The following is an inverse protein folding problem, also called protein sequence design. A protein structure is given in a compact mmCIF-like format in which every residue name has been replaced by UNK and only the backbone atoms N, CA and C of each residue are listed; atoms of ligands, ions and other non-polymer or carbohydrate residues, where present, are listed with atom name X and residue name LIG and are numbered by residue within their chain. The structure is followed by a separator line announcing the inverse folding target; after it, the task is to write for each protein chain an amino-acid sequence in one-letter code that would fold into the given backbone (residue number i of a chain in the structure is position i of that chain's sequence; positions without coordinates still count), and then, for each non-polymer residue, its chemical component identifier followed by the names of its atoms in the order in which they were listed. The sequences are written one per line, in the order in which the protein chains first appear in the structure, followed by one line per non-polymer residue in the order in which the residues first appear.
data_IF_550943214169
#
_entry.id   IF_550943214169
#
_cell.length_a   1.000
_cell.length_b   1.000
_cell.length_c   1.000
_cell.angle_alpha   90.00
_cell.angle_beta   90.00
_cell.angle_gamma   90.00
#
_symmetry.space_group_name_H-M   'P 1'
#
loop_
_entity.id
_entity.type
_entity.pdbx_description
1 polymer ?
#
# COMPACT_ATOMS: atom_id res chain seq x y z
N UNK A 1 3.18 -20.89 21.14
CA UNK A 1 2.20 -19.90 21.41
C UNK A 1 0.91 -20.11 20.59
N UNK A 2 -0.49 -20.05 20.57
CA UNK A 2 -1.59 -20.06 19.84
C UNK A 2 -1.33 -19.56 18.28
N UNK A 3 -1.23 -20.24 17.60
CA UNK A 3 -1.21 -20.07 15.99
C UNK A 3 -2.19 -18.83 15.79
N UNK A 4 -3.56 -18.68 16.36
CA UNK A 4 -4.54 -18.04 15.90
C UNK A 4 -4.42 -16.60 15.52
N UNK A 5 -2.99 -15.72 16.31
CA UNK A 5 -2.65 -14.64 16.80
C UNK A 5 -1.60 -14.20 15.30
N UNK A 6 -2.11 -13.08 14.08
CA UNK A 6 -0.69 -13.14 13.68
C UNK A 6 -0.92 -11.25 13.27
N UNK A 7 0.43 -10.64 13.70
CA UNK A 7 0.12 -9.10 13.81
C UNK A 7 1.01 -8.35 12.50
N UNK A 8 0.28 -7.39 11.58
CA UNK A 8 0.81 -6.57 10.83
C UNK A 8 1.71 -5.61 11.60
N UNK A 9 2.72 -5.62 11.49
CA UNK A 9 3.92 -4.76 11.91
C UNK A 9 4.47 -3.43 10.94
N UNK A 10 4.20 -2.35 11.66
CA UNK A 10 4.67 -1.36 10.80
C UNK A 10 5.75 -0.67 11.76
N UNK A 11 6.96 -0.80 10.63
CA UNK A 11 8.56 0.10 11.32
C UNK A 11 8.50 1.03 11.07
N UNK A 12 8.39 2.17 11.46
CA UNK A 12 7.81 3.72 11.66
C UNK A 12 9.63 4.41 11.78
N UNK A 13 9.61 5.27 11.43
CA UNK A 13 11.06 6.32 11.29
C UNK A 13 10.87 6.80 13.06
N UNK A 14 12.06 6.88 13.21
CA UNK A 14 12.39 7.01 14.77
C UNK A 14 11.55 8.47 15.08
N UNK A 15 10.72 8.66 15.97
CA UNK A 15 10.40 9.60 16.32
C UNK A 15 8.82 10.17 15.42
N UNK A 16 8.61 9.54 14.51
CA UNK A 16 7.62 9.60 13.71
C UNK A 16 6.37 8.82 13.97
N UNK A 17 5.10 9.01 13.67
CA UNK A 17 3.99 8.25 13.64
C UNK A 17 3.30 7.81 12.34
N UNK A 18 2.70 6.83 12.43
CA UNK A 18 1.85 6.55 10.79
C UNK A 18 0.55 7.27 10.26
N UNK A 19 0.30 7.65 9.44
CA UNK A 19 -1.13 8.48 9.06
C UNK A 19 -1.82 7.40 9.24
N UNK A 20 -3.15 7.49 10.09
CA UNK A 20 -4.02 7.38 10.56
C UNK A 20 -4.85 6.61 9.50
N UNK A 21 -5.12 7.23 8.19
CA UNK A 21 -5.55 7.01 7.34
C UNK A 21 -5.21 5.94 6.60
N UNK A 22 -3.60 5.92 6.14
CA UNK A 22 -3.10 5.35 5.45
C UNK A 22 -2.99 3.37 6.21
N UNK A 23 -2.84 3.72 7.54
CA UNK A 23 -2.59 2.40 8.47
C UNK A 23 -3.77 1.93 8.32
N UNK A 24 -4.96 2.66 8.28
CA UNK A 24 -5.76 2.02 8.10
C UNK A 24 -6.56 1.48 7.18
N UNK A 25 -6.49 1.66 6.05
CA UNK A 25 -6.33 1.19 4.83
C UNK A 25 -5.61 -0.07 4.44
N UNK A 26 -4.15 0.33 4.74
CA UNK A 26 -3.45 -1.14 4.72
C UNK A 26 -4.02 -2.25 6.10
N UNK A 27 -4.45 -1.74 7.29
CA UNK A 27 -5.13 -2.96 7.86
C UNK A 27 -5.88 -3.25 7.47
N UNK A 28 -7.30 -3.09 6.83
CA UNK A 28 -7.95 -3.23 5.67
C UNK A 28 -7.96 -4.24 4.57
N UNK A 29 -6.74 -3.94 4.15
CA UNK A 29 -6.74 -4.83 3.03
C UNK A 29 -6.11 -6.39 3.82
N UNK A 30 -5.43 -5.69 4.55
CA UNK A 30 -4.83 -6.77 5.40
C UNK A 30 -5.66 -8.29 5.58
N UNK A 31 -7.18 -7.47 6.29
CA UNK A 31 -8.26 -8.29 6.96
C UNK A 31 -8.71 -8.97 5.70
N UNK A 32 -8.62 -8.35 4.68
CA UNK A 32 -9.22 -9.31 2.99
C UNK A 32 -8.45 -10.26 2.49
N UNK A 33 -6.91 -9.72 2.37
CA UNK A 33 -6.14 -10.65 2.42
C UNK A 33 -6.04 -12.48 2.98
N UNK A 34 -6.49 -11.99 4.23
CA UNK A 34 -6.69 -12.89 5.27
C UNK A 34 -8.01 -13.79 5.04
N UNK A 35 -8.95 -12.92 5.01
CA UNK A 35 -10.74 -13.67 4.89
C UNK A 35 -10.14 -14.27 3.03
N UNK A 36 -9.32 -13.88 2.29
CA UNK A 36 -9.55 -13.95 0.68
C UNK A 36 -8.63 -15.84 0.77
N UNK A 37 -7.58 -15.61 1.36
CA UNK A 37 -6.84 -16.70 1.47
C UNK A 37 -7.62 -18.36 2.54
N UNK A 38 -8.01 -17.85 3.34
CA UNK A 38 -9.20 -18.42 4.21
C UNK A 38 -10.23 -19.29 3.39
N UNK A 39 -11.05 -18.25 2.67
CA UNK A 39 -11.85 -18.79 1.44
C UNK A 39 -11.26 -19.92 0.65
N UNK A 40 -10.16 -19.76 0.56
CA UNK A 40 -9.37 -20.52 -0.57
C UNK A 40 -9.06 -21.80 0.34
N UNK A 41 -8.11 -21.24 1.33
CA UNK A 41 -7.89 -22.84 2.01
C UNK A 41 -8.93 -23.77 3.14
N UNK A 42 -10.15 -23.07 3.13
CA UNK A 42 -11.57 -23.63 3.94
C UNK A 42 -12.55 -23.08 3.60
N UNK A 43 -13.15 -23.48 2.19
CA UNK A 43 -14.34 -22.63 2.19
C UNK A 43 -15.23 -22.41 2.97
N UNK A 44 -15.31 -23.49 3.77
CA UNK A 44 -16.66 -23.73 5.16
C UNK A 44 -16.14 -22.91 6.05
N UNK A 45 -15.40 -22.43 6.37
CA UNK A 45 -14.79 -21.65 7.31
C UNK A 45 -15.29 -20.46 7.40
N UNK A 46 -16.02 -19.77 8.54
CA UNK A 46 -15.96 -17.98 8.85
C UNK A 46 -15.38 -17.48 9.12
N UNK A 47 -14.23 -16.49 9.11
CA UNK A 47 -12.80 -16.32 9.47
C UNK A 47 -13.53 -14.95 10.01
N UNK A 48 -13.10 -14.64 11.04
CA UNK A 48 -13.30 -13.41 11.50
C UNK A 48 -11.75 -12.99 11.91
N UNK A 49 -11.28 -12.04 11.81
CA UNK A 49 -10.34 -11.21 11.96
C UNK A 49 -10.38 -9.85 13.05
N UNK A 50 -10.10 -9.85 14.04
CA UNK A 50 -10.47 -8.75 15.26
C UNK A 50 -9.34 -8.43 16.10
N UNK A 51 -9.00 -6.73 15.69
CA UNK A 51 -7.97 -6.29 16.42
C UNK A 51 -8.06 -6.51 17.95
N UNK A 52 -6.71 -6.35 18.32
CA UNK A 52 -6.59 -6.83 20.21
C UNK A 52 -5.97 -6.09 20.31
N UNK A 53 -4.97 -4.81 19.87
CA UNK A 53 -4.28 -3.98 20.13
C UNK A 53 -3.49 -3.02 19.42
N UNK A 54 -2.85 -1.90 19.55
CA UNK A 54 -1.43 -1.42 19.05
C UNK A 54 -0.10 -0.98 19.85
N UNK A 55 0.93 -1.24 20.20
CA UNK A 55 2.13 -0.44 20.46
C UNK A 55 2.42 0.52 20.33
N UNK A 56 2.88 1.19 21.72
CA UNK A 56 4.00 2.59 21.42
C UNK A 56 5.25 2.50 20.65
N UNK A 57 5.55 3.35 20.23
CA UNK A 57 6.63 3.28 19.10
C UNK A 57 6.99 2.61 17.80
N UNK A 58 6.59 1.54 17.46
CA UNK A 58 5.66 0.93 16.23
C UNK A 58 4.29 0.25 16.38
N UNK A 59 3.70 0.68 15.59
CA UNK A 59 2.10 0.39 14.99
C UNK A 59 1.99 -1.18 14.64
N UNK A 60 2.11 -1.68 15.39
CA UNK A 60 1.81 -3.12 15.53
C UNK A 60 0.05 -3.40 15.05
N UNK A 61 0.14 -3.33 14.40
CA UNK A 61 -1.92 -4.00 14.51
C UNK A 61 -2.03 -5.35 14.95
N UNK A 62 -1.72 -5.96 15.77
CA UNK A 62 -2.10 -7.54 16.21
C UNK A 62 -3.59 -7.63 16.28
N UNK A 63 -3.44 -8.50 15.47
CA UNK A 63 -5.02 -9.01 14.86
C UNK A 63 -5.08 -10.69 15.54
N UNK A 64 -6.39 -11.28 15.79
CA UNK A 64 -6.69 -12.62 16.50
C UNK A 64 -7.51 -12.52 15.17
N UNK A 65 -6.86 -14.19 14.73
CA UNK A 65 -7.78 -14.76 13.48
C UNK A 65 -8.57 -15.72 13.98
N UNK A 66 -9.90 -15.87 14.33
CA UNK A 66 -10.57 -16.60 14.72
C UNK A 66 -11.07 -17.06 13.36
N UNK A 67 -11.59 -18.89 13.84
CA UNK A 67 -11.86 -19.50 12.59
C UNK A 67 -13.27 -20.24 13.09
N UNK A 68 -14.42 -20.12 12.65
CA UNK A 68 -15.68 -21.09 13.20
C UNK A 68 -16.19 -21.81 11.88
N UNK A 69 -15.78 -23.31 11.91
CA UNK A 69 -16.13 -24.68 11.54
C UNK A 69 -17.05 -25.22 12.03
N UNK A 70 -17.90 -25.95 11.38
CA UNK A 70 -19.04 -27.09 11.95
C UNK A 70 -18.47 -28.06 12.81
N UNK A 71 -17.13 -28.26 12.50
CA UNK A 71 -16.58 -29.87 12.87
C UNK A 71 -15.17 -29.35 14.00
N UNK A 72 -15.05 -27.70 14.52
CA UNK A 72 -13.86 -26.98 14.78
C UNK A 72 -12.86 -26.98 13.96
N UNK A 73 -11.85 -26.17 14.68
CA UNK A 73 -10.86 -25.51 13.98
C UNK A 73 -9.74 -26.41 13.59
N UNK A 74 -9.52 -26.54 12.50
CA UNK A 74 -8.48 -27.74 11.90
C UNK A 74 -7.27 -26.90 12.24
N UNK A 75 -6.25 -27.38 13.31
CA UNK A 75 -5.36 -26.72 13.19
C UNK A 75 -4.32 -26.76 12.22
N UNK A 76 -4.34 -27.57 11.11
CA UNK A 76 -3.97 -27.91 9.80
C UNK A 76 -4.17 -26.18 8.78
N UNK A 77 -5.21 -26.03 8.61
CA UNK A 77 -6.36 -25.12 7.99
C UNK A 77 -5.70 -23.73 8.93
N UNK A 78 -5.19 -23.65 10.08
CA UNK A 78 -4.47 -22.47 10.46
C UNK A 78 -3.57 -21.90 9.98
N UNK A 79 -2.63 -23.27 10.31
CA UNK A 79 -0.69 -22.94 10.08
C UNK A 79 -0.97 -22.73 8.45
N UNK A 80 -1.93 -23.48 7.61
CA UNK A 80 -1.45 -23.10 6.08
C UNK A 80 -2.33 -21.59 5.73
N UNK A 81 -3.04 -21.24 6.25
CA UNK A 81 -3.76 -19.39 6.01
C UNK A 81 -2.28 -18.89 6.80
N UNK A 82 -1.76 -19.18 7.78
CA UNK A 82 -0.41 -18.30 8.35
C UNK A 82 0.85 -17.97 7.58
N UNK A 83 1.33 -19.56 7.02
CA UNK A 83 2.10 -19.47 6.05
C UNK A 83 1.91 -19.15 4.63
N UNK A 84 0.86 -18.98 4.29
CA UNK A 84 0.07 -17.97 2.59
C UNK A 84 0.56 -16.75 2.62
N UNK A 85 -0.19 -16.28 4.05
CA UNK A 85 -0.15 -14.72 4.54
C UNK A 85 0.93 -14.43 4.56
N UNK A 86 2.07 -15.21 5.44
CA UNK A 86 3.70 -14.91 5.57
C UNK A 86 4.44 -14.93 4.66
N UNK A 87 4.02 -15.58 3.10
CA UNK A 87 4.66 -15.86 1.83
C UNK A 87 4.56 -15.02 1.14
N UNK A 88 3.05 -14.23 0.98
CA UNK A 88 2.87 -12.80 0.16
C UNK A 88 3.33 -11.76 0.65
N UNK A 89 3.03 -11.45 2.36
CA UNK A 89 3.50 -10.30 2.96
C UNK A 89 5.39 -10.41 3.44
N UNK A 90 5.68 -11.55 3.55
CA UNK A 90 7.30 -11.60 3.97
C UNK A 90 8.64 -11.62 2.83
N UNK A 91 7.85 -12.88 1.96
CA UNK A 91 8.83 -13.36 1.13
C UNK A 91 9.14 -12.23 -0.23
N UNK A 92 10.17 -12.61 -1.00
CA UNK A 92 10.32 -12.01 -2.48
C UNK A 92 9.90 -13.49 -3.16
N UNK A 93 9.01 -14.11 -3.61
CA UNK A 93 8.60 -15.06 -4.53
C UNK A 93 8.77 -15.01 -5.85
N UNK A 94 10.24 -15.48 -6.13
CA UNK A 94 10.38 -15.63 -7.66
C UNK A 94 9.92 -17.43 -7.40
N UNK A 95 9.41 -17.58 -9.13
CA UNK A 95 9.10 -18.44 -8.83
C UNK A 95 9.74 -19.95 -8.67
N UNK A 96 10.91 -19.80 -8.22
CA UNK A 96 11.88 -20.96 -7.74
C UNK A 96 12.12 -21.07 -6.55
N UNK A 97 11.13 -20.44 -6.06
CA UNK A 97 11.44 -20.66 -4.37
C UNK A 97 10.67 -21.46 -3.32
N UNK A 98 9.67 -21.73 -4.29
CA UNK A 98 8.41 -22.27 -2.92
C UNK A 98 8.57 -23.41 -2.38
N UNK A 99 9.14 -24.31 -2.69
CA UNK A 99 9.46 -25.73 -1.86
C UNK A 99 10.68 -25.12 -1.07
N UNK A 100 11.88 -24.19 -1.43
CA UNK A 100 12.77 -24.21 -0.37
C UNK A 100 12.46 -23.01 0.58
N UNK A 101 11.27 -22.20 0.25
CA UNK A 101 11.03 -21.26 1.33
C UNK A 101 9.66 -21.76 2.13
N UNK A 102 8.70 -23.04 2.38
CA UNK A 102 8.25 -23.53 2.87
C UNK A 102 8.89 -23.84 3.80
N UNK A 103 9.58 -24.78 3.64
CA UNK A 103 10.78 -25.05 5.23
C UNK A 103 11.01 -23.95 5.68
N UNK A 104 11.59 -22.82 5.05
CA UNK A 104 12.08 -22.08 5.80
C UNK A 104 11.16 -21.15 6.54
N UNK A 105 10.17 -21.16 6.40
CA UNK A 105 9.17 -20.34 6.83
C UNK A 105 8.13 -21.15 7.49
N UNK A 106 8.04 -22.31 7.82
CA UNK A 106 7.64 -23.26 8.84
C UNK A 106 8.83 -23.33 9.77
N UNK A 107 10.01 -23.28 9.70
CA UNK A 107 10.81 -23.22 10.91
C UNK A 107 11.08 -22.15 11.24
N UNK A 108 10.84 -21.16 10.99
CA UNK A 108 10.52 -19.69 11.34
C UNK A 108 9.59 -19.24 12.01
N UNK A 109 8.54 -19.78 11.98
CA UNK A 109 7.56 -19.33 12.44
C UNK A 109 7.08 -20.87 13.53
N UNK A 110 6.89 -21.82 13.51
CA UNK A 110 6.60 -23.23 14.06
C UNK A 110 7.51 -23.89 14.77
N UNK A 111 8.93 -23.42 15.34
CA UNK A 111 9.90 -23.82 15.54
C UNK A 111 9.34 -25.58 17.06
N UNK A 112 8.79 -24.69 18.14
CA UNK A 112 8.19 -25.74 18.59
C UNK A 112 6.96 -26.46 18.35
N UNK A 113 6.69 -26.37 17.29
CA UNK A 113 5.19 -27.04 17.05
C UNK A 113 5.42 -28.26 16.10
N UNK A 114 6.48 -28.27 15.45
CA UNK A 114 6.89 -29.45 14.66
C UNK A 114 6.58 -30.84 15.25
N UNK A 115 6.50 -30.67 16.91
CA UNK A 115 6.90 -31.55 17.61
C UNK A 115 5.23 -32.01 17.82
N UNK A 116 4.38 -31.74 17.46
CA UNK A 116 2.87 -32.04 17.69
C UNK A 116 1.67 -32.61 16.57
N UNK A 117 2.60 -32.14 15.01
CA UNK A 117 1.73 -32.83 13.83
C UNK A 117 2.75 -33.55 13.62
N UNK A 118 2.21 -34.85 12.65
CA UNK A 118 2.67 -35.66 12.26
C UNK A 118 2.84 -35.41 10.80
N UNK A 119 3.55 -35.79 9.90
CA UNK A 119 4.70 -35.62 8.70
C UNK A 119 3.45 -35.94 7.48
N UNK A 120 2.10 -36.46 7.62
CA UNK A 120 0.80 -36.57 6.74
C UNK A 120 0.34 -35.09 7.03
N UNK A 121 0.17 -34.73 7.97
CA UNK A 121 -0.28 -32.98 8.50
C UNK A 121 0.66 -31.66 8.02
N UNK A 122 1.65 -32.19 7.92
CA UNK A 122 3.14 -31.10 7.70
C UNK A 122 2.67 -31.17 5.81
N UNK A 123 2.96 -32.83 5.54
CA UNK A 123 2.27 -32.55 3.86
C UNK A 123 0.96 -32.04 3.13
N UNK A 124 0.12 -32.09 4.28
CA UNK A 124 -1.00 -31.14 4.00
C UNK A 124 -1.50 -29.98 3.73
N UNK A 125 -0.69 -29.71 4.81
CA UNK A 125 -0.02 -28.17 4.90
C UNK A 125 0.36 -27.98 3.48
N UNK A 126 1.32 -28.37 3.63
CA UNK A 126 2.68 -27.83 2.63
C UNK A 126 1.44 -27.82 0.95
N UNK A 127 1.05 -28.60 0.58
CA UNK A 127 0.17 -29.11 -0.38
C UNK A 127 -0.90 -28.13 -1.04
N UNK A 128 -1.73 -27.52 0.60
CA UNK A 128 -2.68 -26.63 0.83
C UNK A 128 -1.99 -25.25 0.15
N UNK A 129 -1.05 -25.02 0.64
CA UNK A 129 -0.14 -23.44 1.00
C UNK A 129 0.54 -23.75 -0.80
N UNK A 130 1.32 -24.52 -1.46
CA UNK A 130 1.43 -24.59 -2.71
C UNK A 130 0.02 -23.97 -4.00
N UNK A 131 -1.16 -25.03 -3.41
CA UNK A 131 -2.41 -24.75 -4.13
C UNK A 131 -2.57 -23.51 -4.14
N UNK A 132 -2.73 -22.43 -2.85
CA UNK A 132 -3.09 -21.32 -2.89
C UNK A 132 -2.20 -20.46 -3.07
N UNK A 133 -1.18 -20.36 -3.33
CA UNK A 133 -0.18 -19.34 -4.01
C UNK A 133 -0.13 -19.63 -5.48
N UNK A 134 -0.01 -20.97 -5.97
CA UNK A 134 -0.72 -20.83 -7.82
C UNK A 134 -1.82 -20.54 -7.76
N UNK A 135 -2.70 -20.52 -7.18
CA UNK A 135 -4.76 -19.83 -7.16
C UNK A 135 -4.38 -18.28 -7.01
N UNK A 136 -3.14 -17.79 -6.75
CA UNK A 136 -2.73 -16.49 -6.25
C UNK A 136 -4.18 -15.64 -5.14
N UNK A 137 -4.22 -16.82 -4.00
CA UNK A 137 -4.98 -16.19 -3.35
C UNK A 137 -4.92 -15.47 -2.46
N UNK A 138 -5.24 -14.10 -1.96
CA UNK A 138 -5.25 -12.51 -1.48
C UNK A 138 -3.72 -12.11 -1.97
N UNK A 139 -3.22 -12.59 -3.30
CA UNK A 139 -2.00 -11.64 -3.75
C UNK A 139 -2.21 -10.39 -4.21
N UNK A 140 -3.76 -9.80 -4.76
CA UNK A 140 -4.58 -8.88 -4.79
C UNK A 140 -4.23 -7.43 -3.56
N UNK A 141 -4.68 -8.43 -2.52
CA UNK A 141 -5.00 -7.63 -1.46
C UNK A 141 -3.61 -7.95 -0.54
N UNK A 142 -2.93 -8.32 -0.91
CA UNK A 142 -1.26 -8.13 -0.75
C UNK A 142 -0.56 -7.10 -1.36
N UNK A 143 -0.87 -7.00 -2.23
CA UNK A 143 -0.21 -6.00 -3.46
C UNK A 143 -1.48 -4.43 -2.60
N UNK A 144 -2.27 -4.12 -2.48
CA UNK A 144 -3.01 -3.41 -1.79
C UNK A 144 -2.54 -2.88 -0.95
N UNK A 145 -2.17 -3.76 0.02
CA UNK A 145 -1.19 -3.48 1.46
C UNK A 145 -0.21 -2.45 1.11
N UNK A 146 1.05 -3.32 0.39
CA UNK A 146 1.94 -2.30 -0.42
C UNK A 146 1.41 -0.65 -1.02
N UNK A 147 0.45 -0.44 -1.30
CA UNK A 147 0.03 0.41 -2.52
C UNK A 147 -0.56 1.21 -1.24
N UNK A 148 -1.08 0.95 -0.16
CA UNK A 148 -1.59 2.13 0.58
C UNK A 148 -0.03 2.72 1.46
N UNK A 149 0.40 1.93 2.31
CA UNK A 149 1.84 1.78 2.92
C UNK A 149 2.89 3.16 2.24
N UNK A 150 3.24 2.82 0.72
CA UNK A 150 3.36 3.85 -0.23
C UNK A 150 3.35 4.92 0.09
N UNK A 151 2.21 5.20 0.52
CA UNK A 151 1.91 6.78 0.56
C UNK A 151 1.84 7.26 1.93
N UNK A 152 2.57 6.93 2.91
CA UNK A 152 3.03 7.49 3.74
C UNK A 152 4.66 7.13 3.94
N UNK A 153 4.98 8.28 4.16
CA UNK A 153 6.70 8.51 4.05
C UNK A 153 7.47 7.80 5.05
N UNK A 154 6.51 8.22 6.74
CA UNK A 154 7.02 7.62 7.88
C UNK A 154 6.93 5.79 8.22
N UNK A 155 7.04 5.34 6.95
CA UNK A 155 6.49 3.63 6.92
C UNK A 155 7.79 3.44 6.48
N UNK A 156 9.38 3.05 7.12
CA UNK A 156 10.47 2.03 6.31
C UNK A 156 10.24 0.75 5.94
N UNK A 157 9.15 0.27 6.89
CA UNK A 157 9.03 -1.78 6.58
C UNK A 157 7.89 -1.73 7.01
N UNK A 158 7.42 -3.22 6.35
CA UNK A 158 6.30 -3.64 7.02
C UNK A 158 6.78 -5.21 6.97
N UNK A 159 5.91 -5.91 8.22
CA UNK A 159 6.50 -7.14 8.39
C UNK A 159 5.30 -7.96 8.63
N UNK A 160 5.45 -9.34 9.15
CA UNK A 160 4.35 -10.35 9.62
C UNK A 160 5.02 -10.87 11.15
N UNK A 161 4.34 -10.87 11.86
CA UNK A 161 4.74 -12.01 13.07
C UNK A 161 3.41 -12.83 13.81
N UNK A 162 3.93 -13.66 14.84
CA UNK A 162 2.83 -14.58 14.88
C UNK A 162 2.95 -14.18 16.34
N UNK A 163 3.91 -13.43 16.64
CA UNK A 163 3.97 -13.06 18.31
C UNK A 163 3.49 -11.17 18.12
N UNK A 164 2.51 -10.81 19.47
CA UNK A 164 2.23 -10.00 19.17
C UNK A 164 3.45 -8.57 20.01
N UNK A 165 3.48 -7.95 19.57
CA UNK A 165 4.62 -6.41 19.47
C UNK A 165 6.09 -6.69 19.55
N UNK A 166 6.10 -8.38 18.93
CA UNK A 166 7.21 -8.49 18.54
C UNK A 166 7.86 -7.94 17.44
N UNK A 167 8.71 -6.97 16.44
CA UNK A 167 9.34 -6.87 15.35
C UNK A 167 9.66 -8.20 14.55
N UNK A 168 9.12 -8.26 13.85
CA UNK A 168 9.41 -9.39 13.31
C UNK A 168 10.49 -9.95 11.91
N UNK A 169 11.30 -10.82 11.85
CA UNK A 169 12.52 -10.73 11.44
C UNK A 169 12.59 -10.47 10.03
N UNK A 170 11.81 -10.96 9.71
CA UNK A 170 11.47 -10.21 8.09
C UNK A 170 10.51 -9.28 8.14
N UNK A 171 10.98 -7.54 7.75
CA UNK A 171 10.34 -6.70 7.06
C UNK A 171 10.96 -6.67 5.73
N UNK A 172 9.79 -6.38 5.06
CA UNK A 172 10.09 -5.49 3.82
C UNK A 172 10.23 -4.27 3.77
N UNK A 173 11.24 -3.28 3.41
CA UNK A 173 11.35 -2.42 3.84
C UNK A 173 10.82 -1.39 2.35
N UNK A 174 10.71 -0.12 2.65
CA UNK A 174 9.81 0.81 2.22
C UNK A 174 10.61 0.45 0.70
N UNK A 175 11.25 0.71 0.18
CA UNK A 175 11.75 0.98 -1.38
C UNK A 175 11.50 -0.27 -2.31
N UNK A 176 10.47 -1.38 -1.55
CA UNK A 176 10.18 -2.75 -2.22
C UNK A 176 8.64 -2.37 -2.62
N UNK A 177 8.11 -1.44 -1.99
CA UNK A 177 6.64 -0.91 -1.81
C UNK A 177 5.83 -0.93 -3.37
N UNK A 178 6.40 0.07 -3.67
CA UNK A 178 5.77 0.27 -5.41
C UNK A 178 5.93 -0.89 -6.44
N UNK A 179 7.13 -1.85 -6.07
CA UNK A 179 7.57 -2.99 -6.71
C UNK A 179 6.71 -4.21 -6.27
N UNK A 180 6.27 -4.46 -5.22
CA UNK A 180 5.17 -4.81 -4.42
C UNK A 180 3.73 -4.68 -5.09
N UNK A 181 3.22 -3.76 -5.29
CA UNK A 181 2.25 -3.36 -5.28
C UNK A 181 1.72 -3.13 -6.71
N UNK A 182 2.98 -3.79 -7.13
CA UNK A 182 2.28 -4.07 -9.06
C UNK A 182 2.51 -2.81 -9.70
N UNK A 183 2.90 -1.87 -9.17
CA UNK A 183 3.08 -0.29 -9.27
C UNK A 183 4.53 -0.03 -10.48
N UNK A 184 4.73 -0.34 -12.10
CA UNK A 184 5.29 -0.02 -12.67
C UNK A 184 5.85 1.43 -12.24
N UNK A 185 7.09 1.44 -12.11
CA UNK A 185 8.46 2.66 -12.13
C UNK A 185 8.01 3.11 -13.51
N UNK A 186 6.67 4.33 -13.59
CA UNK A 186 7.08 5.48 -14.44
C UNK A 186 7.81 6.04 -13.97
N UNK A 187 9.07 6.57 -14.90
CA UNK A 187 10.01 7.68 -14.02
C UNK A 187 9.13 8.96 -13.45
N UNK A 188 10.11 8.95 -12.18
CA UNK A 188 9.13 10.27 -11.35
C UNK A 188 8.38 11.16 -12.98
N UNK A 189 7.25 11.36 -12.46
CA UNK A 189 7.03 12.45 -13.16
C UNK A 189 7.47 13.45 -12.25
N UNK A 190 8.43 14.38 -12.43
CA UNK A 190 9.21 15.70 -11.67
C UNK A 190 8.23 16.33 -10.80
N UNK A 191 8.74 15.87 -9.65
CA UNK A 191 8.00 16.72 -8.53
C UNK A 191 6.47 17.64 -9.47
N UNK A 192 5.52 16.97 -8.70
CA UNK A 192 4.21 17.75 -9.00
C UNK A 192 4.17 18.90 -7.89
N UNK A 193 5.19 19.98 -8.59
CA UNK A 193 5.05 21.58 -8.18
C UNK A 193 3.39 21.76 -7.76
N UNK A 194 3.35 21.95 -7.12
CA UNK A 194 2.48 22.72 -6.35
C UNK A 194 1.96 24.10 -7.21
N UNK A 195 0.68 24.03 -8.59
CA UNK A 195 0.91 25.24 -9.39
C UNK A 195 -0.04 26.21 -8.42
N UNK A 196 0.62 26.82 -7.66
CA UNK A 196 0.04 27.89 -6.77
C UNK A 196 -0.52 28.74 -7.93
N UNK A 197 -1.70 28.55 -7.55
CA UNK A 197 -2.53 30.18 -8.92
C UNK A 197 -1.96 31.59 -8.23
N UNK A 198 -1.25 32.46 -8.51
CA UNK A 198 -1.08 33.52 -7.88
C UNK A 198 -1.14 34.69 -8.66
N UNK A 199 -2.25 35.44 -8.06
CA UNK A 199 -2.65 37.00 -9.30
C UNK A 199 -1.85 37.93 -8.99
N UNK A 200 -1.17 38.29 -10.01
CA UNK A 200 -0.32 39.59 -9.63
C UNK A 200 -0.73 41.07 -10.82
N UNK A 201 -0.59 41.96 -10.02
CA UNK A 201 -0.72 43.30 -11.09
C UNK A 201 0.17 43.43 -12.07
N UNK A 202 0.18 43.60 -13.34
CA UNK A 202 1.28 43.59 -14.43
C UNK A 202 0.86 44.58 -14.82
N UNK A 203 1.79 45.14 -15.56
CA UNK A 203 1.93 46.46 -16.69
C UNK A 203 1.32 46.00 -17.74
N UNK A 204 0.65 46.41 -18.72
CA UNK A 204 1.30 46.13 -20.31
C UNK A 204 1.62 47.17 -21.28
N UNK A 205 2.76 46.04 -21.21
CA UNK A 205 3.74 47.08 -22.54
C UNK A 205 3.50 47.10 -23.62
N UNK A 206 3.38 45.66 -24.36
CA UNK A 206 3.18 45.70 -25.59
C UNK A 206 1.80 45.11 -26.07
N UNK A 207 0.19 45.29 -26.31
CA UNK A 207 -0.57 44.75 -26.75
C UNK A 207 -0.66 43.88 -28.29
N UNK A 208 -0.54 43.37 -28.41
CA UNK A 208 -1.12 42.28 -29.88
C UNK A 208 -2.79 42.58 -30.28
N UNK A 209 -2.45 43.57 -30.91
CA UNK A 209 -4.24 43.70 -31.51
C UNK A 209 -4.61 43.19 -32.92
N UNK A 210 -4.56 41.72 -32.50
CA UNK A 210 -4.86 40.77 -33.93
C UNK A 210 -5.54 39.39 -32.62
N UNK A 211 -6.47 38.94 -33.84
CA UNK A 211 -7.45 37.99 -32.97
C UNK A 211 -6.33 36.57 -32.98
N UNK A 212 -5.03 36.75 -33.04
CA UNK A 212 -4.57 35.80 -32.66
C UNK A 212 -4.22 35.30 -31.30
N UNK A 213 -4.86 34.05 -30.65
CA UNK A 213 -4.95 33.94 -29.25
C UNK A 213 -3.51 33.05 -29.62
N UNK A 214 -2.52 33.08 -30.21
CA UNK A 214 -1.44 32.15 -30.00
C UNK A 214 -0.22 33.49 -29.87
N UNK A 215 -0.84 34.60 -29.93
CA UNK A 215 0.59 35.85 -30.15
C UNK A 215 0.53 36.22 -28.65
N UNK A 216 2.21 36.20 -28.12
CA UNK A 216 2.35 36.68 -26.63
C UNK A 216 2.08 38.42 -26.21
N UNK A 217 1.37 38.99 -25.42
CA UNK A 217 1.06 39.86 -25.48
C UNK A 217 2.81 40.37 -24.26
N UNK A 218 3.44 41.42 -24.38
CA UNK A 218 4.32 41.77 -23.33
C UNK A 218 3.95 42.47 -21.95
N UNK A 219 4.38 41.87 -21.18
CA UNK A 219 3.73 42.65 -19.54
C UNK A 219 4.83 43.04 -18.87
N UNK A 220 4.66 43.68 -17.81
CA UNK A 220 6.08 44.04 -16.94
C UNK A 220 5.61 43.40 -15.12
N UNK A 221 6.53 43.23 -14.68
CA UNK A 221 6.42 42.67 -13.80
C UNK A 221 7.69 43.75 -12.57
N UNK A 222 7.36 44.67 -11.79
CA UNK A 222 8.48 45.17 -11.52
C UNK A 222 9.64 45.75 -12.34
N UNK A 223 10.52 45.41 -12.33
CA UNK A 223 11.40 45.60 -13.64
C UNK A 223 11.79 44.29 -14.39
N UNK A 224 11.01 43.35 -14.11
CA UNK A 224 10.90 42.37 -15.45
C UNK A 224 9.92 42.38 -16.29
N UNK A 225 10.41 42.24 -17.54
CA UNK A 225 9.69 41.90 -18.53
C UNK A 225 8.97 40.88 -18.94
N UNK A 226 8.13 40.21 -19.42
CA UNK A 226 7.84 38.59 -20.21
C UNK A 226 7.07 38.95 -20.95
N UNK A 227 6.41 37.69 -21.84
CA UNK A 227 5.56 37.28 -22.71
C UNK A 227 4.50 36.46 -22.52
N UNK A 228 3.15 36.70 -22.10
CA UNK A 228 1.92 35.84 -22.25
C UNK A 228 1.00 35.90 -23.50
N UNK A 229 0.42 34.94 -23.11
CA UNK A 229 -1.14 35.33 -24.08
C UNK A 229 -1.94 34.86 -23.45
N UNK A 230 -3.06 35.97 -24.15
CA UNK A 230 -4.43 35.99 -23.05
C UNK A 230 -5.31 34.86 -23.63
N UNK A 231 -5.76 34.68 -22.76
CA UNK A 231 -6.93 33.71 -22.43
C UNK A 231 -8.59 33.97 -22.44
N UNK A 232 -8.33 35.16 -21.91
CA UNK A 232 -9.99 35.53 -21.56
C UNK A 232 -10.52 36.14 -22.88
N UNK A 233 -11.62 35.73 -23.34
CA UNK A 233 -12.22 35.85 -24.50
C UNK A 233 -13.00 37.13 -24.66
N UNK A 234 -13.57 37.36 -23.15
CA UNK A 234 -14.26 38.95 -22.77
C UNK A 234 -12.98 39.69 -23.03
N UNK A 235 -12.51 39.86 -22.14
CA UNK A 235 -10.98 40.68 -22.24
C UNK A 235 -10.32 41.30 -23.60
N UNK A 236 -10.69 39.88 -24.49
CA UNK A 236 -9.97 40.15 -26.08
C UNK A 236 -11.09 41.02 -26.85
N UNK A 237 -12.70 40.40 -26.88
CA UNK A 237 -13.27 41.05 -27.69
C UNK A 237 -13.65 42.34 -26.54
N UNK A 238 -13.75 43.21 -25.85
CA UNK A 238 -14.00 44.10 -24.72
C UNK A 238 -12.71 45.27 -25.53
N UNK A 239 -11.48 44.69 -25.73
CA UNK A 239 -9.96 45.76 -26.19
C UNK A 239 -10.48 45.88 -27.81
N UNK A 240 -10.98 44.48 -28.45
CA UNK A 240 -10.92 44.74 -30.16
C UNK A 240 -12.44 46.06 -29.79
N UNK A 241 -13.48 45.73 -29.54
CA UNK A 241 -14.73 46.16 -29.61
C UNK A 241 -14.80 47.99 -29.46
N UNK A 242 -13.45 48.21 -29.19
CA UNK A 242 -13.35 49.92 -28.16
C UNK A 242 -14.87 50.16 -27.05
N UNK A 243 -14.94 49.06 -26.23
CA UNK A 243 -15.88 48.74 -24.94
C UNK A 243 -14.95 48.44 -23.81
N UNK A 244 -13.82 49.43 -23.35
CA UNK A 244 -13.27 48.86 -22.30
C UNK A 244 -14.41 49.57 -21.03
N UNK A 245 -14.60 49.12 -19.74
CA UNK A 245 -15.51 49.44 -18.98
C UNK A 245 -14.51 50.02 -18.16
N UNK A 246 -14.21 51.51 -17.98
CA UNK A 246 -13.89 51.95 -16.70
C UNK A 246 -13.76 51.11 -15.19
N UNK A 247 -13.04 50.73 -14.59
CA UNK A 247 -12.62 50.30 -13.64
C UNK A 247 -12.04 51.03 -12.55
#
# INVERSE_FOLDING_TARGET
MPVDTLSLYLDLEEGQKADLEVASRAAIAFAEAVREIAAFVDPFSDVKVELIGTTEGSISFDTKIRFRTASGTKEITLYALVIVCMIYLGSHIGDFLIEKGLGKVWEQVFVDETKKLTQAEIDEVARTVVQAIDARAGERQAKSIYSELEKDQSVKGVGLTTEPGVKPRIIVPSFEFLKRSGAERFPEPVEKKRKVKETKNVVLVSPVLQHDRKRRWKFRLGDHEFGAPIKDEYFLDAVFQESIPSF
#
